data_IF_963495193670
#
_entry.id   IF_963495193670
#
_cell.length_a   1.000
_cell.length_b   1.000
_cell.length_c   1.000
_cell.angle_alpha   90.00
_cell.angle_beta   90.00
_cell.angle_gamma   90.00
#
_symmetry.space_group_name_H-M   'P 1'
#
loop_
_entity.id
_entity.type
_entity.pdbx_description
1 polymer ?
#
# COMPACT_ATOMS: atom_id res chain seq x y z
N UNK A 1 11.68 39.33 50.57
CA UNK A 1 11.98 39.50 49.71
C UNK A 1 10.90 39.16 48.27
N UNK A 2 11.20 40.68 47.70
CA UNK A 2 10.14 40.34 46.50
C UNK A 2 10.87 39.65 45.46
N UNK A 3 9.99 38.89 44.64
CA UNK A 3 10.51 37.98 43.65
C UNK A 3 9.44 38.89 42.67
N UNK A 4 9.88 39.77 42.05
CA UNK A 4 9.47 40.10 40.51
C UNK A 4 9.34 38.93 39.70
N UNK A 5 8.54 38.62 38.88
CA UNK A 5 8.92 37.30 38.16
C UNK A 5 9.15 38.63 36.66
N UNK A 6 10.04 38.87 36.22
CA UNK A 6 10.37 39.27 35.39
C UNK A 6 10.71 38.85 33.83
N UNK A 7 9.68 37.96 33.40
CA UNK A 7 9.79 37.66 31.38
C UNK A 7 8.23 37.78 31.62
N UNK A 8 8.36 38.25 30.58
CA UNK A 8 6.60 37.92 29.79
C UNK A 8 7.14 36.98 28.80
N UNK A 9 6.65 35.58 28.81
CA UNK A 9 6.89 34.77 27.69
C UNK A 9 5.87 35.30 26.99
N UNK A 10 6.17 35.66 25.98
CA UNK A 10 4.95 35.64 24.77
C UNK A 10 4.51 34.50 24.30
N UNK A 11 3.49 33.80 24.47
CA UNK A 11 2.94 32.48 24.61
C UNK A 11 2.06 32.66 22.79
N UNK A 12 2.36 31.37 22.06
CA UNK A 12 1.66 31.49 20.56
C UNK A 12 0.08 30.65 20.88
N UNK A 13 -0.96 31.62 21.06
CA UNK A 13 -1.90 31.31 20.81
C UNK A 13 -2.75 30.37 19.40
N UNK A 14 -2.80 28.72 19.79
CA UNK A 14 -4.12 28.39 18.47
C UNK A 14 -5.10 28.12 18.62
N UNK A 15 -6.07 28.67 18.09
CA UNK A 15 -7.27 28.51 17.83
C UNK A 15 -8.01 27.73 17.07
N UNK A 16 -8.37 26.70 17.15
CA UNK A 16 -9.72 25.61 16.47
C UNK A 16 -11.08 26.04 16.72
N UNK A 17 -11.59 26.62 15.53
CA UNK A 17 -13.21 26.91 15.35
C UNK A 17 -13.64 26.17 14.18
N UNK A 18 -15.38 27.18 14.42
CA UNK A 18 -15.82 26.47 13.39
C UNK A 18 -16.23 27.85 12.75
N UNK A 19 -15.94 28.26 11.50
CA UNK A 19 -16.53 29.32 10.71
C UNK A 19 -17.29 29.15 9.85
N UNK A 20 -18.47 29.29 9.20
CA UNK A 20 -19.44 29.48 8.01
C UNK A 20 -19.22 28.03 7.64
N UNK A 21 -19.30 27.04 8.51
CA UNK A 21 -19.49 25.68 8.54
C UNK A 21 -18.23 24.99 8.05
N UNK A 22 -16.59 25.51 8.03
CA UNK A 22 -16.26 24.73 7.94
C UNK A 22 -14.81 25.36 9.38
N UNK A 23 -14.25 23.52 9.16
CA UNK A 23 -13.31 24.04 10.52
C UNK A 23 -12.06 25.33 9.90
N UNK A 24 -12.29 25.42 11.00
CA UNK A 24 -10.87 26.84 10.83
C UNK A 24 -9.85 26.89 11.76
N UNK A 25 -8.25 26.63 11.65
CA UNK A 25 -7.37 26.86 12.30
C UNK A 25 -6.24 28.07 12.19
N UNK A 26 -6.03 28.89 13.36
CA UNK A 26 -5.21 30.13 13.66
C UNK A 26 -4.20 30.19 14.35
N UNK A 27 -2.89 30.74 13.87
CA UNK A 27 -2.20 31.35 14.83
C UNK A 27 -2.38 32.26 15.13
N UNK A 28 -2.78 32.45 16.35
CA UNK A 28 -3.17 34.13 17.21
C UNK A 28 -1.55 34.52 17.37
N UNK A 29 -0.73 35.10 16.32
CA UNK A 29 0.81 36.06 16.38
C UNK A 29 0.28 36.84 15.94
N UNK A 30 -0.96 37.78 15.95
CA UNK A 30 -0.96 39.10 15.51
C UNK A 30 -0.59 39.55 14.34
N UNK A 31 -0.36 38.44 12.91
CA UNK A 31 0.58 38.61 11.64
C UNK A 31 -0.55 38.35 10.67
N UNK A 32 -1.21 39.05 10.02
CA UNK A 32 -2.18 38.42 8.78
C UNK A 32 -1.82 37.36 8.23
N UNK A 33 -2.20 36.60 7.95
CA UNK A 33 -1.97 35.27 6.88
C UNK A 33 -1.75 34.32 7.12
N UNK A 34 -2.26 33.96 8.55
CA UNK A 34 -2.23 32.30 9.05
C UNK A 34 -3.09 31.36 9.33
N UNK A 35 -4.25 31.84 8.29
CA UNK A 35 -5.63 31.17 8.79
C UNK A 35 -5.67 30.29 8.14
N UNK A 36 -6.43 29.14 7.89
CA UNK A 36 -6.43 28.30 7.32
C UNK A 36 -7.86 27.41 7.65
N UNK A 37 -8.60 26.50 6.55
CA UNK A 37 -9.57 26.18 6.20
C UNK A 37 -9.72 24.99 5.75
N UNK A 38 -10.65 23.90 6.18
CA UNK A 38 -11.43 23.08 5.54
C UNK A 38 -11.59 22.90 4.19
N UNK A 39 -11.98 21.93 3.20
CA UNK A 39 -12.27 22.46 2.13
C UNK A 39 -13.43 22.05 2.09
N UNK A 40 -14.31 20.88 3.15
CA UNK A 40 -15.05 20.99 2.84
C UNK A 40 -16.25 21.61 4.38
N UNK A 41 -17.34 21.67 4.37
CA UNK A 41 -18.09 21.86 5.49
C UNK A 41 -18.33 20.95 6.56
N UNK A 42 -18.67 21.11 7.88
CA UNK A 42 -18.90 19.60 8.61
C UNK A 42 -20.73 20.53 8.96
N UNK A 43 -21.68 19.34 9.17
CA UNK A 43 -22.98 19.37 9.03
C UNK A 43 -23.60 19.36 10.15
N UNK A 44 -24.03 20.36 10.96
CA UNK A 44 -24.84 20.76 12.28
C UNK A 44 -25.89 19.60 12.13
N UNK A 45 -25.80 19.84 13.81
CA UNK A 45 -25.99 18.03 14.48
C UNK A 45 -26.01 17.05 14.31
N UNK A 46 -24.79 16.48 13.64
CA UNK A 46 -24.01 15.04 13.53
C UNK A 46 -23.07 14.91 14.01
N UNK A 47 -22.88 14.24 14.35
CA UNK A 47 -20.81 13.73 14.95
C UNK A 47 -20.15 13.75 13.83
N UNK A 48 -18.67 14.25 14.03
CA UNK A 48 -17.91 14.24 13.07
C UNK A 48 -16.83 14.13 13.88
N UNK A 49 -15.48 13.20 13.16
CA UNK A 49 -14.50 13.09 13.83
C UNK A 49 -13.57 14.42 12.93
N UNK A 50 -12.78 15.26 13.76
CA UNK A 50 -11.89 16.06 13.32
C UNK A 50 -10.47 15.94 13.49
N UNK A 51 -9.48 16.35 12.91
CA UNK A 51 -8.67 16.38 12.81
C UNK A 51 -7.78 17.68 12.14
N UNK A 52 -6.80 18.13 12.76
CA UNK A 52 -6.34 19.44 12.32
C UNK A 52 -4.62 18.68 12.62
N UNK A 53 -3.65 18.64 11.67
CA UNK A 53 -2.19 18.11 11.45
C UNK A 53 -1.12 19.23 11.29
N UNK A 54 -0.42 20.15 11.69
CA UNK A 54 0.82 20.70 11.49
C UNK A 54 2.06 20.15 11.70
N UNK A 55 2.45 19.84 10.49
CA UNK A 55 3.84 19.45 10.37
C UNK A 55 4.90 20.43 9.98
N UNK A 56 6.04 20.93 11.13
CA UNK A 56 6.62 21.45 10.49
C UNK A 56 7.88 21.05 10.12
N UNK A 57 7.90 19.90 9.74
CA UNK A 57 9.34 19.03 8.73
C UNK A 57 8.54 19.35 7.64
N UNK A 58 7.41 19.42 7.08
CA UNK A 58 7.11 19.38 5.47
C UNK A 58 6.65 21.04 5.54
N UNK A 59 6.13 21.92 6.71
CA UNK A 59 5.59 23.01 6.07
C UNK A 59 4.28 23.58 5.88
N UNK A 60 3.35 22.25 6.40
CA UNK A 60 2.01 22.09 6.26
C UNK A 60 0.88 22.02 7.42
N UNK A 61 -0.07 22.44 6.78
CA UNK A 61 -1.31 22.18 7.64
C UNK A 61 -2.66 21.37 7.02
N UNK A 62 -2.80 20.21 7.21
CA UNK A 62 -3.85 19.23 7.11
C UNK A 62 -5.18 19.35 7.83
N UNK A 63 -6.12 19.20 6.89
CA UNK A 63 -7.64 19.05 7.40
C UNK A 63 -7.83 17.55 7.70
N UNK A 64 -8.68 17.28 8.16
CA UNK A 64 -9.50 15.76 8.11
C UNK A 64 -10.86 16.25 8.70
N UNK A 65 -12.09 15.61 8.31
CA UNK A 65 -13.01 15.27 8.39
C UNK A 65 -13.22 13.81 8.18
N UNK A 66 -13.96 12.99 9.17
CA UNK A 66 -14.20 11.64 8.95
C UNK A 66 -13.60 10.84 8.54
N UNK A 67 -12.22 11.16 9.04
CA UNK A 67 -10.78 10.32 8.35
C UNK A 67 -9.96 10.52 7.28
N UNK A 68 -11.34 11.25 6.26
CA UNK A 68 -11.14 12.00 5.10
C UNK A 68 -10.43 13.20 5.06
N UNK A 69 -8.42 13.63 4.41
CA UNK A 69 -8.41 14.22 4.41
C UNK A 69 -8.70 15.14 3.08
N UNK A 70 -8.90 16.75 3.94
CA UNK A 70 -9.65 17.92 3.13
C UNK A 70 -9.02 18.76 2.13
N UNK A 71 -7.79 18.61 2.78
CA UNK A 71 -6.95 19.91 2.42
C UNK A 71 -5.59 19.97 2.90
N UNK A 72 -4.16 20.75 2.36
CA UNK A 72 -3.26 20.54 2.84
C UNK A 72 -2.76 22.02 2.16
N UNK A 73 -2.70 22.78 3.58
CA UNK A 73 -1.82 24.04 3.34
C UNK A 73 -0.31 24.29 3.35
N UNK A 74 0.06 24.60 2.56
CA UNK A 74 1.73 25.31 2.75
C UNK A 74 1.48 26.62 3.33
N UNK A 75 2.62 26.55 3.91
CA UNK A 75 2.80 27.63 5.12
C UNK A 75 4.41 27.75 5.22
N UNK A 76 4.61 28.93 5.22
CA UNK A 76 6.22 29.45 5.40
C UNK A 76 7.45 29.64 6.39
N UNK A 77 6.70 30.06 7.89
CA UNK A 77 7.41 29.87 8.91
C UNK A 77 7.13 28.75 9.75
N UNK A 78 7.98 28.19 10.38
CA UNK A 78 8.06 27.50 11.47
C UNK A 78 7.11 27.63 12.86
N UNK A 79 6.73 26.90 13.26
CA UNK A 79 5.51 27.18 14.52
C UNK A 79 6.85 26.69 15.31
N UNK A 80 7.16 27.60 15.98
CA UNK A 80 8.40 27.95 17.10
C UNK A 80 7.85 28.73 18.32
N UNK A 81 8.59 28.05 19.38
CA UNK A 81 8.23 28.39 20.87
C UNK A 81 6.81 27.99 21.66
N UNK A 82 6.83 28.46 22.97
CA UNK A 82 6.15 27.63 23.69
C UNK A 82 4.71 27.85 23.21
N UNK A 83 4.33 26.62 23.08
CA UNK A 83 2.70 26.18 23.13
C UNK A 83 2.12 26.80 24.21
N UNK A 84 0.97 27.95 23.81
CA UNK A 84 0.21 28.55 25.39
C UNK A 84 -0.96 27.74 24.84
N UNK A 85 -2.19 28.66 25.04
CA UNK A 85 -3.48 28.19 25.32
C UNK A 85 -3.56 27.49 23.92
N UNK A 86 -4.18 26.02 23.81
CA UNK A 86 -4.96 25.59 22.98
C UNK A 86 -6.48 25.92 23.23
N UNK A 87 -7.67 26.63 22.47
CA UNK A 87 -8.90 27.37 22.61
C UNK A 87 -9.36 26.12 21.49
N UNK A 88 -10.34 25.63 21.97
CA UNK A 88 -11.27 24.39 21.11
C UNK A 88 -12.99 24.93 21.16
N UNK A 89 -13.48 25.51 20.16
CA UNK A 89 -14.88 25.98 19.89
C UNK A 89 -14.82 27.26 20.38
N UNK A 90 -14.14 27.95 20.61
CA UNK A 90 -14.02 29.41 20.74
C UNK A 90 -12.99 30.64 20.14
N UNK A 91 -13.73 31.21 19.24
CA UNK A 91 -12.81 32.47 18.93
C UNK A 91 -12.85 33.47 19.51
N UNK A 92 -11.84 34.12 20.14
CA UNK A 92 -11.28 34.64 21.32
C UNK A 92 -10.73 35.91 20.51
N UNK A 93 -10.83 36.08 19.37
CA UNK A 93 -10.07 37.11 18.90
C UNK A 93 -11.27 38.44 18.80
N UNK A 94 -11.77 38.44 18.69
CA UNK A 94 -12.93 39.60 18.78
C UNK A 94 -13.24 40.22 20.26
N UNK A 95 -12.61 39.88 21.08
CA UNK A 95 -13.09 39.96 22.84
C UNK A 95 -14.66 39.30 23.21
N UNK A 96 -15.63 39.06 21.94
CA UNK A 96 -16.78 38.39 22.61
C UNK A 96 -16.44 37.09 22.12
N UNK A 97 -16.37 35.58 22.97
CA UNK A 97 -16.54 35.02 22.93
C UNK A 97 -17.36 34.17 21.66
N UNK A 98 -17.45 33.95 20.37
CA UNK A 98 -18.16 32.65 19.85
C UNK A 98 -17.87 31.60 20.29
N UNK A 99 -18.77 31.13 21.01
CA UNK A 99 -18.51 29.71 21.52
C UNK A 99 -19.45 28.50 20.34
N UNK A 100 -18.32 27.68 21.02
CA UNK A 100 -19.56 26.34 19.52
C UNK A 100 -20.56 26.14 20.47
N UNK A 101 -21.78 26.12 20.21
CA UNK A 101 -22.88 25.62 20.48
C UNK A 101 -23.28 23.98 19.73
N UNK A 102 -22.53 22.97 20.65
CA UNK A 102 -22.60 21.74 20.30
C UNK A 102 -22.31 20.80 21.64
N UNK A 103 -21.64 19.35 21.06
CA UNK A 103 -21.37 18.71 21.91
C UNK A 103 -19.93 18.07 21.38
N UNK A 104 -18.84 18.89 22.71
CA UNK A 104 -17.69 18.04 22.01
C UNK A 104 -17.01 16.09 22.70
N UNK A 105 -17.26 15.44 21.64
CA UNK A 105 -16.86 14.39 22.96
C UNK A 105 -14.96 14.48 22.41
N UNK A 106 -14.53 13.22 23.40
CA UNK A 106 -13.03 13.18 23.27
C UNK A 106 -12.21 13.97 22.75
N UNK A 107 -11.30 14.50 23.05
CA UNK A 107 -10.42 15.30 23.12
C UNK A 107 -8.36 15.26 23.10
N UNK A 108 -7.99 14.86 21.98
CA UNK A 108 -6.90 14.42 22.23
C UNK A 108 -5.65 15.91 21.63
N UNK A 109 -4.48 16.03 22.20
CA UNK A 109 -3.45 17.10 21.22
C UNK A 109 -2.31 16.07 21.56
N UNK A 110 -1.82 16.13 20.21
CA UNK A 110 -0.28 15.47 20.32
C UNK A 110 0.87 16.43 19.84
N UNK A 111 2.02 16.02 20.57
CA UNK A 111 3.58 17.20 20.17
C UNK A 111 3.89 16.70 19.01
N UNK A 112 3.42 16.09 17.96
CA UNK A 112 3.93 15.57 16.60
C UNK A 112 3.03 15.57 15.75
N UNK A 113 3.28 16.02 14.22
CA UNK A 113 1.99 15.48 13.71
C UNK A 113 1.77 14.10 13.63
N UNK A 114 0.96 13.72 13.48
CA UNK A 114 0.09 12.16 13.61
C UNK A 114 0.00 11.52 11.77
N UNK A 115 0.65 10.73 11.42
CA UNK A 115 0.04 10.18 10.44
C UNK A 115 -1.32 9.95 9.79
N UNK A 116 -2.04 10.10 8.29
CA UNK A 116 -2.64 10.16 7.92
C UNK A 116 -3.82 8.64 8.63
N UNK A 117 -2.95 7.36 8.60
CA UNK A 117 -3.38 6.37 8.80
C UNK A 117 -3.71 5.94 10.20
N UNK A 118 -3.25 7.06 11.27
CA UNK A 118 -3.83 6.79 12.57
C UNK A 118 -5.09 8.07 12.91
N UNK A 119 -4.97 8.74 11.84
CA UNK A 119 -6.52 9.58 11.95
C UNK A 119 -7.70 8.98 11.46
N UNK A 120 -7.47 8.10 10.41
CA UNK A 120 -8.56 6.80 9.90
C UNK A 120 -8.96 5.89 10.86
N UNK A 121 -7.88 5.60 11.55
CA UNK A 121 -8.17 4.75 12.59
C UNK A 121 -8.90 5.64 14.14
N UNK A 122 -8.13 6.40 14.67
CA UNK A 122 -9.14 7.29 15.38
C UNK A 122 -11.13 7.06 15.19
N UNK A 123 -11.01 7.36 13.33
CA UNK A 123 -12.30 7.68 13.34
C UNK A 123 -13.35 6.48 13.14
N UNK A 124 -12.46 5.43 12.77
CA UNK A 124 -12.89 4.22 13.07
C UNK A 124 -13.05 3.76 14.44
N UNK A 125 -12.56 3.15 14.97
CA UNK A 125 -12.10 2.94 16.59
C UNK A 125 -12.69 3.76 17.79
N UNK A 126 -12.76 4.86 17.51
CA UNK A 126 -13.07 6.15 18.42
C UNK A 126 -11.18 6.43 19.06
N UNK A 127 -11.37 7.78 19.81
CA UNK A 127 -10.14 7.69 20.59
C UNK A 127 -9.78 6.75 21.82
N UNK A 128 -9.17 5.85 21.58
CA UNK A 128 -8.91 5.32 23.25
C UNK A 128 -7.90 6.23 24.00
N UNK A 129 -8.95 6.77 24.93
CA UNK A 129 -8.76 7.00 26.01
C UNK A 129 -6.85 7.28 26.50
N UNK A 130 -6.60 8.33 26.75
CA UNK A 130 -5.06 9.12 27.67
C UNK A 130 -4.28 8.10 27.73
N UNK A 131 -3.17 8.13 27.85
CA UNK A 131 -1.63 7.51 28.38
C UNK A 131 -0.45 7.26 27.41
N UNK A 132 0.09 8.92 27.57
CA UNK A 132 1.03 9.24 27.46
C UNK A 132 2.15 8.61 26.01
N UNK A 133 1.64 9.07 25.48
CA UNK A 133 2.35 8.69 23.96
C UNK A 133 3.31 9.65 23.63
N UNK A 134 4.98 9.95 23.79
CA UNK A 134 6.20 10.04 23.06
C UNK A 134 6.40 9.32 21.75
N UNK A 135 5.50 8.01 21.35
CA UNK A 135 5.68 7.23 20.58
C UNK A 135 4.48 7.61 19.31
N UNK A 136 3.96 8.58 18.96
CA UNK A 136 3.02 8.27 17.35
C UNK A 136 4.32 7.51 16.57
N UNK A 137 3.30 6.35 16.21
CA UNK A 137 3.90 5.46 14.86
C UNK A 137 4.48 6.41 13.73
N UNK A 138 5.22 6.68 13.41
CA UNK A 138 5.67 7.22 11.81
C UNK A 138 5.62 5.93 11.08
N UNK A 139 5.22 6.42 9.90
CA UNK A 139 4.82 5.32 8.86
C UNK A 139 6.11 4.54 8.85
N UNK A 140 6.14 3.26 9.21
CA UNK A 140 6.78 2.16 8.83
C UNK A 140 7.06 1.24 7.34
N UNK A 141 7.81 1.62 6.05
CA UNK A 141 7.53 1.68 4.92
C UNK A 141 7.58 -0.23 5.14
N UNK A 142 6.91 -0.84 4.25
CA UNK A 142 6.58 -2.22 3.96
C UNK A 142 7.95 -3.11 4.08
N UNK A 143 7.13 -3.90 4.39
CA UNK A 143 8.49 -5.46 4.19
C UNK A 143 8.05 -6.44 3.21
N UNK A 144 8.58 -6.19 1.70
CA UNK A 144 8.41 -7.33 0.89
C UNK A 144 9.15 -8.49 0.93
N UNK A 145 8.55 -9.66 0.43
CA UNK A 145 9.27 -10.89 0.67
C UNK A 145 9.04 -12.16 -1.02
N UNK A 146 10.56 -12.29 -0.64
CA UNK A 146 10.55 -13.08 -1.69
C UNK A 146 9.14 -14.09 -2.09
N UNK A 147 9.44 -14.64 -3.70
CA UNK A 147 8.22 -15.46 -4.06
C UNK A 147 8.55 -16.29 -4.93
N UNK A 148 7.86 -17.53 -5.08
CA UNK A 148 8.28 -18.68 -5.66
C UNK A 148 7.33 -19.11 -6.69
N UNK A 149 6.66 -19.60 -7.92
CA UNK A 149 5.79 -20.54 -8.66
C UNK A 149 6.34 -21.55 -9.27
N UNK A 150 5.81 -22.37 -9.76
CA UNK A 150 5.90 -23.63 -10.08
C UNK A 150 4.89 -23.59 -11.57
N UNK A 151 5.41 -23.95 -12.93
CA UNK A 151 3.81 -24.08 -13.82
C UNK A 151 4.48 -25.11 -14.89
N UNK A 152 3.67 -25.72 -15.84
CA UNK A 152 3.76 -26.01 -16.89
C UNK A 152 4.42 -25.22 -18.33
N UNK A 153 5.69 -25.85 -18.70
CA UNK A 153 5.95 -25.18 -20.29
C UNK A 153 4.27 -24.80 -21.34
N UNK A 154 4.39 -23.85 -21.46
CA UNK A 154 3.54 -23.50 -22.79
C UNK A 154 2.17 -23.31 -22.29
N UNK A 155 1.99 -22.93 -20.99
CA UNK A 155 0.56 -23.09 -20.30
C UNK A 155 1.02 -21.44 -19.77
N UNK A 156 -0.26 -20.84 -19.12
CA UNK A 156 -0.16 -19.33 -19.35
C UNK A 156 -0.39 -19.51 -17.66
N UNK A 157 0.27 -19.07 -16.53
CA UNK A 157 0.46 -18.77 -15.21
C UNK A 157 -0.69 -17.48 -15.15
N UNK A 158 -1.51 -17.91 -14.43
CA UNK A 158 -2.44 -17.02 -13.45
C UNK A 158 -2.60 -16.74 -11.98
N UNK A 159 -2.08 -15.47 -11.38
CA UNK A 159 -2.42 -15.63 -10.12
C UNK A 159 -2.96 -14.49 -9.57
N UNK A 160 -4.17 -14.58 -8.70
CA UNK A 160 -5.46 -13.93 -8.71
C UNK A 160 -4.68 -12.68 -7.03
N UNK A 161 -5.27 -11.31 -7.50
CA UNK A 161 -5.11 -11.29 -6.09
C UNK A 161 -5.03 -11.62 -4.20
N UNK A 162 -4.51 -11.40 -3.51
CA UNK A 162 -3.13 -10.44 -3.43
C UNK A 162 -2.12 -10.72 -4.10
N UNK A 163 -2.33 -11.88 -4.43
CA UNK A 163 -0.66 -11.88 -5.48
C UNK A 163 0.34 -12.20 -4.76
N UNK A 164 1.56 -11.63 -5.66
CA UNK A 164 2.80 -11.52 -4.91
C UNK A 164 2.65 -10.84 -3.27
N UNK A 165 2.00 -9.89 -3.12
CA UNK A 165 1.57 -9.10 -1.75
C UNK A 165 0.82 -10.34 -0.53
N UNK A 166 1.09 -11.55 -0.80
CA UNK A 166 0.35 -12.60 0.39
C UNK A 166 1.19 -12.73 1.46
N UNK A 167 1.99 -12.38 0.95
CA UNK A 167 3.63 -12.81 2.32
C UNK A 167 4.15 -11.57 3.04
N UNK A 168 3.63 -10.28 2.33
CA UNK A 168 4.34 -8.77 2.71
C UNK A 168 3.53 -8.35 3.92
N UNK A 169 4.04 -7.73 4.54
CA UNK A 169 3.54 -7.15 5.61
C UNK A 169 4.26 -5.53 6.00
N UNK A 170 3.19 -4.80 6.36
CA UNK A 170 2.78 -3.56 6.89
C UNK A 170 2.39 -3.02 8.44
N UNK A 171 3.78 -2.60 9.14
CA UNK A 171 3.52 -2.70 10.34
C UNK A 171 2.57 -2.13 11.27
N UNK A 172 2.01 -0.64 9.86
CA UNK A 172 1.03 0.22 10.77
C UNK A 172 -0.49 -0.31 9.68
N UNK A 173 -0.66 -1.35 8.86
CA UNK A 173 -1.74 -2.36 8.65
C UNK A 173 -2.18 -1.69 7.32
N UNK A 174 -1.31 -1.04 6.57
CA UNK A 174 -2.06 -0.48 5.66
C UNK A 174 -2.11 -1.29 4.45
N UNK A 175 -2.92 -1.27 3.05
CA UNK A 175 -3.31 -1.90 2.11
C UNK A 175 -2.18 -1.15 1.59
N UNK A 176 -1.13 -2.87 1.02
CA UNK A 176 -0.25 -2.91 0.10
C UNK A 176 -0.56 -2.68 -1.50
N UNK A 177 0.38 -1.71 -2.30
CA UNK A 177 0.32 -1.87 -4.05
C UNK A 177 1.32 -2.76 -4.24
N UNK A 178 2.03 -2.84 -5.34
CA UNK A 178 2.81 -3.38 -6.22
C UNK A 178 3.59 -2.44 -7.16
N UNK A 179 4.89 -2.02 -7.15
CA UNK A 179 5.33 -1.63 -8.40
C UNK A 179 6.48 -2.67 -9.18
N UNK A 180 6.44 -2.30 -10.47
CA UNK A 180 7.10 -3.06 -11.14
C UNK A 180 8.65 -2.55 -11.42
N UNK A 181 9.71 -3.51 -10.81
CA UNK A 181 10.97 -2.99 -10.82
C UNK A 181 11.82 -3.57 -11.97
N UNK A 182 11.59 -4.76 -12.65
CA UNK A 182 12.21 -5.64 -13.49
C UNK A 182 11.32 -6.46 -14.18
N UNK A 183 11.27 -6.82 -15.15
CA UNK A 183 10.41 -8.21 -15.99
C UNK A 183 11.66 -9.17 -16.53
N UNK A 184 10.54 -10.55 -16.20
CA UNK A 184 11.76 -11.54 -16.96
C UNK A 184 12.38 -11.55 -18.04
N UNK A 185 13.28 -12.49 -18.44
CA UNK A 185 13.75 -12.71 -19.17
C UNK A 185 13.44 -13.88 -20.88
N UNK A 186 12.61 -14.41 -19.90
CA UNK A 186 12.53 -15.68 -20.96
C UNK A 186 10.43 -15.97 -20.54
N UNK A 187 9.80 -14.80 -20.72
CA UNK A 187 8.78 -14.79 -20.67
C UNK A 187 7.97 -13.30 -20.39
N UNK A 188 6.94 -13.06 -21.28
CA UNK A 188 5.40 -12.02 -20.58
C UNK A 188 5.19 -11.74 -19.25
N UNK A 189 5.06 -10.87 -18.98
CA UNK A 189 4.83 -10.42 -17.44
C UNK A 189 3.43 -8.90 -17.45
N UNK A 190 2.52 -9.55 -16.94
CA UNK A 190 1.38 -7.97 -16.24
C UNK A 190 1.27 -7.92 -15.19
N UNK A 191 1.82 -7.12 -14.40
CA UNK A 191 1.48 -7.30 -12.96
C UNK A 191 0.51 -6.08 -12.53
N UNK A 192 -0.79 -6.43 -11.88
CA UNK A 192 -1.63 -5.70 -10.99
C UNK A 192 -1.20 -4.91 -10.23
N UNK A 193 -1.56 -3.73 -9.68
CA UNK A 193 -0.87 -2.98 -8.29
C UNK A 193 -1.33 -3.77 -7.31
N UNK A 194 -2.78 -4.45 -7.26
CA UNK A 194 -3.06 -5.62 -6.16
C UNK A 194 -2.55 -6.79 -6.20
N UNK A 195 -1.23 -6.82 -6.58
CA UNK A 195 -0.31 -7.93 -6.64
C UNK A 195 -0.84 -9.09 -7.44
N UNK A 196 -2.04 -9.22 -7.78
CA UNK A 196 -2.49 -10.63 -9.47
C UNK A 196 -1.46 -10.12 -10.56
N UNK A 197 -1.05 -11.18 -11.03
CA UNK A 197 -0.20 -10.75 -11.78
C UNK A 197 -0.40 -12.18 -13.52
N UNK A 198 -0.05 -12.08 -14.59
CA UNK A 198 -0.31 -12.58 -15.35
C UNK A 198 0.79 -13.15 -15.88
N UNK A 199 1.42 -14.28 -15.88
CA UNK A 199 3.13 -14.79 -17.10
C UNK A 199 2.60 -15.95 -18.12
N UNK A 200 3.65 -15.66 -19.07
CA UNK A 200 3.56 -16.31 -20.07
C UNK A 200 4.74 -16.49 -20.58
N UNK A 201 5.37 -17.76 -20.59
CA UNK A 201 6.49 -18.06 -20.74
C UNK A 201 7.17 -18.32 -22.56
N UNK A 202 8.09 -18.29 -22.77
CA UNK A 202 8.59 -17.90 -24.17
C UNK A 202 7.92 -19.45 -24.47
N UNK A 203 7.58 -20.10 -25.68
CA UNK A 203 7.24 -21.51 -25.89
C UNK A 203 8.56 -22.17 -26.17
N UNK A 204 8.61 -23.43 -25.54
CA UNK A 204 9.20 -24.44 -25.46
C UNK A 204 10.38 -24.14 -24.22
N UNK A 205 10.24 -23.24 -23.54
CA UNK A 205 11.02 -22.63 -22.18
C UNK A 205 10.59 -23.31 -20.98
N UNK A 206 11.80 -24.20 -20.93
CA UNK A 206 12.09 -24.83 -19.49
C UNK A 206 13.32 -24.13 -18.67
N UNK A 207 13.61 -23.86 -17.51
CA UNK A 207 14.27 -23.47 -16.51
C UNK A 207 13.24 -22.62 -15.39
N UNK A 208 14.14 -21.68 -14.83
CA UNK A 208 14.05 -20.61 -14.00
C UNK A 208 13.84 -18.54 -14.69
N UNK A 209 12.86 -18.43 -14.41
CA UNK A 209 12.68 -16.80 -14.94
C UNK A 209 12.49 -16.36 -13.64
N UNK A 210 12.28 -15.09 -13.89
CA UNK A 210 12.71 -14.07 -12.29
C UNK A 210 12.32 -12.91 -12.74
N UNK A 211 11.76 -12.19 -12.16
CA UNK A 211 10.77 -10.69 -12.35
C UNK A 211 10.95 -9.93 -10.80
N UNK A 212 11.31 -8.52 -10.21
CA UNK A 212 11.60 -7.61 -9.22
C UNK A 212 10.26 -6.50 -9.02
N UNK A 213 9.85 -6.33 -7.90
CA UNK A 213 8.82 -6.13 -7.24
C UNK A 213 9.42 -5.05 -6.39
N UNK A 214 8.99 -3.76 -5.95
CA UNK A 214 8.15 -3.30 -4.54
C UNK A 214 6.67 -3.35 -3.70
N UNK A 215 6.40 -3.61 -2.41
CA UNK A 215 5.40 -3.13 -1.77
C UNK A 215 5.21 -1.61 -1.83
N UNK A 216 4.32 -0.78 -1.69
CA UNK A 216 3.87 0.38 -1.24
C UNK A 216 2.85 0.22 -1.01
N UNK A 217 2.52 1.30 0.71
CA UNK A 217 1.77 1.47 1.44
C UNK A 217 0.84 2.67 1.35
N UNK A 218 1.47 3.65 0.40
CA UNK A 218 0.54 5.03 0.03
C UNK A 218 1.70 6.12 0.06
N UNK A 219 2.60 5.79 0.77
CA UNK A 219 3.79 6.71 1.58
C UNK A 219 4.82 6.47 0.91
N UNK A 220 5.37 4.90 1.45
CA UNK A 220 7.05 4.57 1.32
C UNK A 220 6.77 3.01 0.78
N UNK A 221 8.01 2.94 0.22
CA UNK A 221 8.47 1.55 -0.73
C UNK A 221 8.85 0.80 0.18
N UNK A 222 8.85 -0.05 -0.20
CA UNK A 222 9.59 -1.66 0.44
C UNK A 222 10.90 -1.83 -0.07
N UNK A 223 11.77 -1.92 0.66
CA UNK A 223 13.02 -3.04 -0.58
C UNK A 223 12.11 -3.87 -1.48
N UNK A 224 13.42 -4.09 -2.38
CA UNK A 224 13.01 -4.79 -4.06
C UNK A 224 12.90 -6.55 -3.23
N UNK A 225 11.71 -6.77 -3.59
CA UNK A 225 11.27 -8.53 -3.29
C UNK A 225 11.63 -8.82 -5.07
N UNK A 226 11.92 -10.57 -4.88
CA UNK A 226 11.91 -10.80 -6.16
C UNK A 226 11.20 -12.10 -6.13
N UNK A 227 10.62 -12.00 -7.49
CA UNK A 227 9.64 -13.32 -8.01
C UNK A 227 10.46 -14.51 -8.58
N UNK A 228 10.59 -16.17 -8.59
CA UNK A 228 11.05 -16.80 -8.90
C UNK A 228 9.56 -17.71 -9.49
N UNK A 229 9.80 -17.98 -10.90
CA UNK A 229 8.96 -18.76 -11.80
C UNK A 229 9.90 -19.71 -11.89
N UNK A 230 9.34 -21.07 -12.05
CA UNK A 230 10.08 -22.02 -12.59
C UNK A 230 9.26 -22.87 -13.50
N UNK A 231 9.86 -23.18 -14.37
CA UNK A 231 8.41 -23.65 -15.54
C UNK A 231 9.14 -25.46 -15.96
N UNK A 232 8.29 -26.20 -15.53
CA UNK A 232 8.79 -27.26 -15.54
C UNK A 232 8.45 -28.09 -16.77
N UNK A 233 9.34 -29.06 -17.04
CA UNK A 233 8.83 -29.77 -19.17
C UNK A 233 7.67 -30.62 -18.72
N UNK A 234 6.45 -30.33 -19.62
CA UNK A 234 5.69 -31.42 -19.88
C UNK A 234 5.91 -32.62 -20.86
N UNK A 235 5.33 -33.24 -20.48
CA UNK A 235 5.82 -34.86 -21.12
C UNK A 235 4.70 -35.64 -22.05
N UNK A 236 4.96 -34.95 -23.32
CA UNK A 236 3.77 -35.16 -24.29
C UNK A 236 3.55 -36.98 -24.71
N UNK A 237 2.10 -37.39 -24.94
CA UNK A 237 2.09 -38.85 -25.86
C UNK A 237 3.24 -38.84 -26.99
N UNK A 238 3.57 -39.73 -26.99
CA UNK A 238 4.27 -40.70 -28.36
C UNK A 238 3.06 -40.40 -29.75
N UNK A 239 3.52 -40.28 -30.78
CA UNK A 239 2.77 -40.24 -31.97
C UNK A 239 2.84 -41.57 -32.75
N UNK A 240 1.93 -42.59 -33.29
CA UNK A 240 1.69 -43.49 -33.73
C UNK A 240 1.74 -42.98 -35.53
N UNK A 241 2.87 -43.74 -36.08
CA UNK A 241 2.55 -43.75 -37.64
C UNK A 241 1.90 -44.58 -38.43
N UNK A 242 1.29 -45.12 -39.26
CA UNK A 242 0.99 -45.96 -40.43
C UNK A 242 2.17 -46.81 -40.47
N UNK A 243 2.08 -48.02 -39.89
CA UNK A 243 3.03 -49.16 -40.47
C UNK A 243 1.94 -49.97 -41.86
N UNK A 244 3.17 -50.59 -42.70
CA UNK A 244 2.74 -51.41 -43.69
C UNK A 244 3.84 -52.16 -44.10
N UNK A 245 3.28 -53.23 -43.88
CA UNK A 245 4.32 -54.58 -44.20
C UNK A 245 3.50 -55.94 -45.08
N UNK A 246 4.13 -56.75 -46.01
CA UNK A 246 3.31 -57.61 -46.17
C UNK A 246 4.19 -59.23 -46.75
N UNK A 247 3.45 -60.10 -46.77
CA UNK A 247 3.67 -61.35 -47.01
C UNK A 247 3.63 -62.39 -47.68
N UNK A 248 4.10 -63.46 -48.21
CA UNK A 248 3.13 -64.35 -49.04
C UNK A 248 2.41 -65.03 -48.33
N UNK A 249 1.37 -65.57 -48.77
CA UNK A 249 0.51 -66.83 -48.59
C UNK A 249 1.45 -67.78 -47.68
N UNK A 250 0.90 -68.37 -46.47
CA UNK A 250 1.49 -69.61 -46.05
C UNK A 250 2.65 -69.20 -45.23
N UNK A 251 3.52 -67.81 -45.13
CA UNK A 251 5.11 -67.77 -44.55
C UNK A 251 4.75 -66.56 -43.26
N UNK A 252 5.47 -67.07 -42.74
CA UNK A 252 5.47 -65.96 -41.45
C UNK A 252 6.53 -64.92 -41.46
N UNK A 253 5.28 -64.03 -41.51
CA UNK A 253 5.91 -62.16 -41.81
C UNK A 253 7.02 -62.15 -39.73
N UNK A 254 7.94 -62.17 -39.95
CA UNK A 254 8.90 -61.93 -38.92
C UNK A 254 9.33 -60.29 -39.51
N UNK A 255 9.32 -59.37 -38.40
CA UNK A 255 9.41 -58.34 -38.14
C UNK A 255 10.72 -57.94 -36.82
N UNK A 256 11.50 -57.63 -36.95
CA UNK A 256 12.80 -57.31 -36.47
C UNK A 256 12.52 -56.14 -35.48
N UNK A 257 12.70 -56.00 -34.50
CA UNK A 257 12.96 -55.05 -33.19
C UNK A 257 13.43 -53.18 -34.14
N UNK A 258 12.94 -52.63 -34.08
CA UNK A 258 12.14 -52.18 -33.28
C UNK A 258 10.31 -51.91 -33.68
N UNK A 259 10.01 -52.88 -35.15
CA UNK A 259 9.03 -53.66 -35.44
C UNK A 259 8.05 -52.43 -35.79
N UNK A 260 7.00 -52.33 -35.40
CA UNK A 260 6.22 -51.23 -35.51
C UNK A 260 6.33 -50.03 -34.59
N UNK A 261 6.91 -49.92 -33.99
CA UNK A 261 8.00 -48.41 -33.50
C UNK A 261 8.86 -47.96 -34.19
N UNK A 262 9.25 -48.65 -35.56
CA UNK A 262 10.44 -47.78 -36.40
C UNK A 262 9.77 -46.84 -37.11
N UNK A 263 8.67 -46.32 -36.97
CA UNK A 263 8.21 -44.81 -37.31
C UNK A 263 7.50 -43.99 -36.41
N UNK A 264 7.19 -44.31 -35.20
CA UNK A 264 6.85 -43.77 -34.28
C UNK A 264 7.61 -42.72 -33.77
N UNK A 265 6.91 -41.62 -33.56
CA UNK A 265 8.08 -39.93 -32.42
C UNK A 265 7.39 -39.72 -31.87
N UNK A 266 8.14 -39.55 -30.22
CA UNK A 266 7.82 -38.97 -29.47
C UNK A 266 8.51 -37.13 -29.31
N UNK A 267 8.34 -36.79 -29.09
CA UNK A 267 8.62 -35.32 -28.79
C UNK A 267 9.55 -35.08 -27.48
N UNK A 268 9.38 -35.77 -26.71
CA UNK A 268 10.55 -35.98 -25.47
C UNK A 268 11.59 -36.34 -25.59
N UNK A 269 12.52 -36.52 -25.72
CA UNK A 269 14.37 -37.33 -26.02
C UNK A 269 14.48 -38.42 -24.17
N UNK A 270 13.67 -38.03 -23.54
CA UNK A 270 14.03 -38.29 -22.03
C UNK A 270 12.88 -39.69 -21.56
N UNK A 271 11.74 -39.91 -22.67
CA UNK A 271 11.55 -41.33 -22.44
C UNK A 271 11.58 -41.96 -23.37
N UNK A 272 10.67 -43.61 -23.30
CA UNK A 272 11.14 -44.33 -24.15
C UNK A 272 10.12 -44.95 -25.10
N UNK A 273 9.85 -44.85 -26.74
CA UNK A 273 8.44 -45.36 -27.15
C UNK A 273 8.44 -46.95 -26.79
N UNK A 274 7.54 -47.53 -26.27
CA UNK A 274 7.14 -49.10 -25.72
C UNK A 274 5.68 -49.64 -26.52
N UNK A 275 6.03 -50.48 -27.23
CA UNK A 275 4.89 -51.65 -27.51
C UNK A 275 4.50 -52.62 -26.90
#
# INVERSE_FOLDING_TARGET
MNFTNSEAVTYIMYNFAIEDGHLYFDRQSGAPGNYFTSSASITAGQWHHVAVVMDNGLHTVSFYINGTEQVVHDYNDYFSGPIGRVTIGADLSTGIPNFLHGMIDEVAVYNTAIPRHTIEEHYEKGLLGLGYLDDFPTNEAPVAFDDSYTMDQDTVLTISAPGVLVNDIDNDGDTLETDLISGPTDGGLVLNPDGSFVYTPTSGFVGHDAFQYRAYDGVDYSTTATVTVTVESVNHPPVAEDDAYTTDEELTLSISSPGVLANDHDAEPWNTITA
#
